data_IF_504311406406
#
_entry.id   IF_504311406406
#
_cell.length_a   1.000
_cell.length_b   1.000
_cell.length_c   1.000
_cell.angle_alpha   90.00
_cell.angle_beta   90.00
_cell.angle_gamma   90.00
#
_symmetry.space_group_name_H-M   'P 1'
#
loop_
_entity.id
_entity.type
_entity.pdbx_description
1 polymer ?
#
# COMPACT_ATOMS: atom_id res chain seq x y z
N UNK A 1 7.27 -6.96 -29.97
CA UNK A 1 6.54 -7.74 -28.78
C UNK A 1 5.20 -9.04 -29.37
N UNK A 2 5.13 -9.51 -28.72
CA UNK A 2 3.94 -10.51 -28.99
C UNK A 2 2.65 -9.75 -28.99
N UNK A 3 1.92 -10.22 -29.70
CA UNK A 3 0.02 -9.43 -29.98
C UNK A 3 -0.71 -9.33 -28.48
N UNK A 4 -0.58 -10.68 -27.98
CA UNK A 4 -0.91 -10.70 -26.69
C UNK A 4 -0.50 -9.65 -25.79
N UNK A 5 0.63 -9.52 -25.53
CA UNK A 5 1.85 -8.67 -24.68
C UNK A 5 1.08 -7.01 -24.82
N UNK A 6 1.09 -6.76 -26.32
CA UNK A 6 0.50 -5.75 -26.99
C UNK A 6 -0.77 -5.41 -25.99
N UNK A 7 -1.52 -6.12 -26.53
CA UNK A 7 -2.99 -5.65 -25.97
C UNK A 7 -2.74 -5.42 -24.59
N UNK A 8 -2.49 -6.60 -23.69
CA UNK A 8 -2.49 -6.01 -22.33
C UNK A 8 -1.78 -4.94 -21.88
N UNK A 9 -0.50 -4.34 -22.56
CA UNK A 9 -0.14 -2.93 -22.09
C UNK A 9 -1.02 -2.01 -22.18
N UNK A 10 -1.81 -1.70 -23.68
CA UNK A 10 -2.69 -1.19 -23.88
C UNK A 10 -3.69 -0.89 -23.00
N UNK A 11 -4.59 -2.21 -22.82
CA UNK A 11 -5.75 -2.37 -21.34
C UNK A 11 -4.77 -1.54 -20.20
N UNK A 12 -4.00 -2.12 -19.78
CA UNK A 12 -3.02 -1.47 -18.34
C UNK A 12 -2.89 -0.46 -18.33
N UNK A 13 -2.50 0.14 -20.03
CA UNK A 13 -2.26 1.66 -20.25
C UNK A 13 -3.59 2.46 -20.11
N UNK A 14 -4.48 1.95 -20.42
CA UNK A 14 -5.73 2.58 -20.24
C UNK A 14 -6.28 2.52 -18.59
N UNK A 15 -6.54 1.78 -17.64
CA UNK A 15 -6.81 1.30 -16.53
C UNK A 15 -5.54 2.41 -15.54
N UNK A 16 -4.47 2.16 -16.18
CA UNK A 16 -3.69 3.16 -15.14
C UNK A 16 -2.92 4.63 -16.36
N UNK A 17 -4.32 5.51 -17.05
CA UNK A 17 -4.13 6.67 -17.32
C UNK A 17 -5.26 7.45 -16.50
N UNK A 18 -4.98 8.86 -16.88
CA UNK A 18 -5.11 10.32 -16.54
C UNK A 18 -6.46 10.43 -16.67
N UNK A 19 -6.61 9.75 -18.57
CA UNK A 19 -8.18 10.07 -19.29
C UNK A 19 -9.05 8.77 -18.54
N UNK A 20 -8.62 7.69 -17.81
CA UNK A 20 -9.64 6.49 -17.54
C UNK A 20 -9.90 7.42 -16.27
N UNK A 21 -9.43 7.64 -15.39
CA UNK A 21 -9.15 8.60 -14.27
C UNK A 21 -10.34 9.86 -14.15
N UNK A 22 -10.40 10.70 -15.06
CA UNK A 22 -11.05 12.15 -15.63
C UNK A 22 -12.38 11.56 -15.94
N UNK A 23 -12.52 10.23 -16.84
CA UNK A 23 -13.59 9.67 -17.31
C UNK A 23 -14.71 9.32 -15.54
N UNK A 24 -14.04 8.97 -14.78
CA UNK A 24 -14.88 8.68 -13.62
C UNK A 24 -15.14 9.73 -12.54
N UNK A 25 -14.52 10.36 -12.41
CA UNK A 25 -14.10 11.83 -12.03
C UNK A 25 -15.43 12.32 -12.78
N UNK A 26 -15.88 12.56 -13.67
CA UNK A 26 -16.70 13.12 -14.68
C UNK A 26 -18.16 12.63 -14.59
N UNK A 27 -18.44 10.84 -14.53
CA UNK A 27 -18.97 10.61 -14.02
C UNK A 27 -19.90 10.58 -13.19
N UNK A 28 -19.04 9.98 -11.67
CA UNK A 28 -19.46 10.42 -10.74
C UNK A 28 -20.05 12.00 -10.41
N UNK A 29 -19.10 13.15 -10.84
CA UNK A 29 -19.29 14.16 -10.85
C UNK A 29 -21.55 14.30 -11.47
N UNK A 30 -21.18 13.86 -12.79
CA UNK A 30 -22.69 13.77 -13.05
C UNK A 30 -23.54 13.05 -12.61
N UNK A 31 -23.42 11.79 -12.09
CA UNK A 31 -24.42 10.95 -10.94
C UNK A 31 -24.50 11.90 -9.49
N UNK A 32 -23.99 12.90 -9.22
CA UNK A 32 -24.50 14.04 -8.01
C UNK A 32 -25.46 14.82 -8.32
N UNK A 33 -26.26 14.17 -6.57
CA UNK A 33 -27.50 15.02 -6.81
C UNK A 33 -26.96 15.73 -4.87
N UNK A 34 -27.34 17.36 -5.38
CA UNK A 34 -27.01 17.99 -4.34
C UNK A 34 -25.71 17.79 -4.09
N UNK A 35 -24.82 18.20 -2.75
CA UNK A 35 -23.68 19.10 -2.28
C UNK A 35 -22.85 17.67 -2.59
N UNK A 36 -21.63 18.00 -3.06
CA UNK A 36 -20.26 16.85 -2.86
C UNK A 36 -20.28 15.73 -1.33
N UNK A 37 -20.45 14.85 -1.70
CA UNK A 37 -20.72 13.63 -0.50
C UNK A 37 -19.98 12.89 -1.00
N UNK A 38 -18.81 12.80 0.41
CA UNK A 38 -17.90 11.61 0.65
C UNK A 38 -18.55 10.32 1.40
N UNK A 39 -18.51 9.44 0.71
CA UNK A 39 -18.92 8.20 1.36
C UNK A 39 -17.89 7.22 2.15
N UNK A 40 -17.71 7.17 3.83
CA UNK A 40 -17.08 6.89 4.53
C UNK A 40 -17.59 5.29 5.04
N UNK A 41 -16.46 3.86 4.94
CA UNK A 41 -16.66 2.72 5.27
C UNK A 41 -15.76 2.51 6.55
N UNK A 42 -16.58 2.60 7.41
CA UNK A 42 -16.19 1.93 8.30
C UNK A 42 -16.32 1.03 9.24
N UNK A 43 -15.15 0.17 9.84
CA UNK A 43 -15.17 -1.40 10.20
C UNK A 43 -15.34 -1.04 11.65
N UNK A 44 -15.48 -1.44 12.67
CA UNK A 44 -15.69 -1.28 14.13
C UNK A 44 -14.38 -1.74 14.58
N UNK A 45 -13.96 -2.98 14.41
CA UNK A 45 -12.48 -3.97 14.61
C UNK A 45 -11.24 -3.80 13.63
N UNK A 46 -11.42 -2.80 13.08
CA UNK A 46 -10.55 -2.65 12.26
C UNK A 46 -9.65 -1.27 12.61
N UNK A 47 -8.04 -1.44 13.07
CA UNK A 47 -7.46 -0.25 13.57
C UNK A 47 -7.52 0.64 12.78
N UNK A 48 -7.09 0.63 11.43
CA UNK A 48 -7.32 1.60 10.31
C UNK A 48 -8.40 2.38 10.04
N UNK A 49 -9.47 1.75 10.19
CA UNK A 49 -11.24 2.32 10.67
C UNK A 49 -10.84 3.85 11.39
N UNK A 50 -10.10 2.77 12.85
CA UNK A 50 -10.44 4.16 14.16
C UNK A 50 -9.47 4.96 14.17
N UNK A 51 -8.34 4.78 13.10
CA UNK A 51 -7.43 6.20 12.86
C UNK A 51 -7.91 6.63 11.77
N UNK A 52 -8.82 6.79 10.46
CA UNK A 52 -9.50 7.44 9.66
C UNK A 52 -10.30 8.13 10.19
N UNK A 53 -10.94 7.62 11.07
CA UNK A 53 -12.18 8.34 12.03
C UNK A 53 -12.29 9.22 12.51
N UNK A 54 -11.16 9.36 13.28
CA UNK A 54 -10.82 10.56 14.09
C UNK A 54 -10.50 12.24 13.21
N UNK A 55 -10.07 11.65 11.48
CA UNK A 55 -9.71 13.00 10.65
C UNK A 55 -11.23 13.27 10.15
N UNK A 56 -12.02 12.83 10.27
CA UNK A 56 -13.57 13.41 10.01
C UNK A 56 -13.76 14.55 10.02
N UNK A 57 -13.77 14.88 11.59
CA UNK A 57 -13.95 16.01 11.86
C UNK A 57 -12.89 17.55 11.60
N UNK A 58 -11.66 16.86 11.31
CA UNK A 58 -11.20 17.61 10.60
C UNK A 58 -11.34 18.27 9.24
N UNK A 59 -11.14 17.27 8.27
CA UNK A 59 -12.02 17.09 7.31
C UNK A 59 -13.27 17.69 6.47
N UNK A 60 -14.31 17.68 7.66
CA UNK A 60 -15.39 18.39 7.24
C UNK A 60 -15.37 19.79 7.12
N UNK A 61 -14.68 20.21 8.57
CA UNK A 61 -14.48 21.59 8.71
C UNK A 61 -13.92 21.83 7.81
N UNK A 62 -12.73 21.54 6.85
CA UNK A 62 -11.48 22.39 6.21
C UNK A 62 -12.80 22.36 4.69
N UNK A 63 -13.19 21.40 4.43
CA UNK A 63 -13.79 21.42 3.03
C UNK A 63 -15.20 21.25 2.99
N UNK A 64 -16.13 22.33 1.87
CA UNK A 64 -17.30 22.10 1.43
C UNK A 64 -18.12 20.98 1.30
N UNK A 65 -17.99 19.78 2.02
CA UNK A 65 -18.41 18.18 1.69
C UNK A 65 -18.90 17.93 2.72
N UNK A 66 -20.03 17.01 2.15
CA UNK A 66 -21.23 16.03 3.24
C UNK A 66 -20.27 14.74 3.56
N UNK A 67 -19.99 14.54 4.42
CA UNK A 67 -19.69 12.72 4.87
C UNK A 67 -21.32 12.32 4.44
N UNK A 68 -21.62 11.15 4.40
CA UNK A 68 -22.06 9.72 4.76
C UNK A 68 -21.58 8.40 5.22
N UNK A 69 -21.99 7.91 6.29
CA UNK A 69 -21.10 6.80 6.63
C UNK A 69 -21.92 5.84 6.19
N UNK A 70 -21.03 4.45 6.39
CA UNK A 70 -21.35 3.33 6.21
C UNK A 70 -20.70 2.52 7.03
N UNK A 71 -21.60 1.23 7.98
CA UNK A 71 -20.74 0.11 8.16
C UNK A 71 -20.54 -0.54 7.58
N UNK A 72 -19.20 -1.36 7.39
CA UNK A 72 -18.57 -2.38 6.58
C UNK A 72 -18.37 -3.77 7.60
N UNK A 73 -17.80 -5.22 7.16
CA UNK A 73 -18.06 -6.28 7.65
C UNK A 73 -16.29 -6.75 6.66
N UNK A 74 -15.82 -7.23 7.94
CA UNK A 74 -14.46 -7.64 7.64
C UNK A 74 -14.44 -8.38 6.22
N UNK A 75 -13.37 -7.85 5.44
CA UNK A 75 -13.34 -8.50 3.91
C UNK A 75 -13.44 -10.17 3.99
N UNK A 76 -13.76 -10.65 2.90
CA UNK A 76 -13.65 -12.32 2.90
C UNK A 76 -12.10 -12.22 3.09
N UNK A 77 -11.43 -13.73 3.60
CA UNK A 77 -10.62 -14.46 3.14
C UNK A 77 -9.86 -14.26 1.58
N UNK A 78 -10.52 -14.45 0.97
CA UNK A 78 -9.91 -14.27 -0.37
C UNK A 78 -9.64 -12.75 -1.08
N UNK A 79 -10.46 -11.98 -0.48
CA UNK A 79 -10.14 -10.42 -0.61
C UNK A 79 -8.74 -10.24 0.06
N UNK A 80 -8.62 -10.41 2.00
CA UNK A 80 -7.72 -9.99 2.61
C UNK A 80 -5.87 -10.58 1.41
N UNK A 81 -6.15 -11.88 1.15
CA UNK A 81 -4.97 -11.78 1.02
C UNK A 81 -4.52 -13.01 1.58
N UNK A 82 -3.19 -12.69 2.95
CA UNK A 82 -2.78 -13.77 3.53
C UNK A 82 -4.02 -13.32 4.86
N UNK A 83 -4.99 -13.63 4.93
CA UNK A 83 -5.91 -13.78 6.07
C UNK A 83 -5.21 -13.72 7.37
N UNK A 84 -4.04 -14.84 7.58
CA UNK A 84 -3.53 -15.52 8.83
C UNK A 84 -2.50 -14.01 9.37
N UNK A 85 -1.57 -13.57 8.62
CA UNK A 85 -1.00 -12.18 9.01
C UNK A 85 -1.72 -10.64 8.58
N UNK A 86 -2.71 -10.68 7.89
CA UNK A 86 -3.19 -9.40 7.71
C UNK A 86 -3.56 -9.03 9.14
N UNK A 87 -4.33 -9.26 9.31
CA UNK A 87 -5.04 -8.69 11.21
C UNK A 87 -3.89 -8.15 11.60
N UNK A 88 -2.79 -9.39 12.01
CA UNK A 88 -1.64 -9.01 12.74
C UNK A 88 -1.13 -7.53 12.71
N UNK A 89 -0.89 -7.49 11.64
CA UNK A 89 0.01 -6.41 10.92
C UNK A 89 -1.33 -5.11 10.90
N UNK A 90 -2.16 -5.42 10.30
CA UNK A 90 -3.24 -3.92 10.35
C UNK A 90 -3.03 -3.65 11.86
N UNK A 91 -2.93 -4.61 12.83
CA UNK A 91 -3.04 -3.29 14.14
C UNK A 91 -1.73 -3.42 14.34
N UNK A 92 -0.74 -3.89 13.92
CA UNK A 92 0.72 -3.87 14.49
C UNK A 92 0.86 -2.13 13.74
N UNK A 93 0.57 -2.49 12.53
CA UNK A 93 0.89 -1.18 11.63
C UNK A 93 0.14 0.11 11.76
N UNK A 94 -1.06 0.27 12.38
CA UNK A 94 -1.97 0.97 12.41
C UNK A 94 -1.40 1.83 14.33
N UNK A 95 -1.13 1.05 15.30
CA UNK A 95 -0.60 1.30 16.35
C UNK A 95 0.90 2.24 16.18
N UNK A 96 1.48 1.51 15.32
CA UNK A 96 2.90 2.32 14.84
C UNK A 96 2.88 3.65 13.96
N UNK A 97 1.87 4.08 12.91
CA UNK A 97 1.66 5.23 12.57
C UNK A 97 0.17 6.21 13.39
N UNK A 98 0.05 5.58 14.47
CA UNK A 98 -1.24 6.58 15.30
C UNK A 98 -0.82 8.15 15.64
N UNK A 99 0.62 7.96 15.98
CA UNK A 99 1.35 9.01 16.79
C UNK A 99 1.35 10.22 15.66
N UNK A 100 1.96 9.41 14.33
CA UNK A 100 2.30 10.40 13.12
C UNK A 100 1.58 11.00 12.79
N UNK A 101 -0.02 10.77 12.55
CA UNK A 101 -0.87 10.92 12.45
C UNK A 101 -1.44 11.92 13.17
N UNK A 102 -1.09 12.03 14.69
CA UNK A 102 -2.05 12.90 15.67
C UNK A 102 -3.35 12.02 15.84
N UNK A 103 -3.21 10.67 15.48
CA UNK A 103 -4.38 9.97 16.00
C UNK A 103 -4.35 9.19 17.55
N UNK A 104 -4.91 8.14 18.19
CA UNK A 104 -4.87 7.52 19.26
C UNK A 104 -5.26 6.09 18.72
N UNK A 105 -4.69 5.13 18.87
CA UNK A 105 -4.97 3.52 19.25
C UNK A 105 -4.68 3.28 20.51
N UNK A 106 -5.89 2.70 21.68
CA UNK A 106 -5.37 1.86 22.42
C UNK A 106 -4.86 0.46 22.27
N UNK A 107 -3.81 0.40 23.43
CA UNK A 107 -3.27 -0.70 22.97
C UNK A 107 -3.42 -1.89 24.21
N UNK A 108 -4.47 -2.05 24.89
CA UNK A 108 -5.31 -3.05 26.27
C UNK A 108 -5.31 -4.45 25.50
N UNK A 109 -5.94 -4.57 24.50
CA UNK A 109 -6.60 -5.43 23.83
C UNK A 109 -5.85 -5.71 22.42
N UNK A 110 -5.78 -6.97 22.16
CA UNK A 110 -4.92 -7.24 20.50
C UNK A 110 -6.24 -7.91 19.65
N UNK A 111 -7.23 -8.39 20.01
CA UNK A 111 -8.34 -8.46 19.46
C UNK A 111 -9.47 -8.26 20.14
N UNK A 112 -11.04 -8.00 19.46
CA UNK A 112 -11.95 -7.87 19.97
C UNK A 112 -12.98 -8.92 19.50
N UNK A 113 -13.64 -9.20 20.64
CA UNK A 113 -14.46 -10.72 20.79
C UNK A 113 -15.81 -10.23 19.18
N UNK A 114 -15.99 -11.27 18.86
CA UNK A 114 -17.11 -10.63 17.71
C UNK A 114 -18.70 -10.26 17.98
N UNK A 115 -19.25 -10.71 19.80
CA UNK A 115 -20.17 -9.75 19.93
C UNK A 115 -19.75 -8.70 20.76
N UNK A 116 -18.93 -8.24 20.88
CA UNK A 116 -18.31 -7.01 20.98
C UNK A 116 -18.48 -6.09 19.66
N UNK A 117 -17.98 -6.74 18.77
CA UNK A 117 -17.95 -6.48 17.31
C UNK A 117 -20.07 -5.73 16.78
N UNK A 118 -20.64 -6.84 17.21
CA UNK A 118 -21.99 -6.87 16.94
C UNK A 118 -22.84 -5.55 17.72
N UNK A 119 -22.19 -5.48 18.61
CA UNK A 119 -23.30 -4.70 20.10
C UNK A 119 -22.35 -3.15 19.45
N UNK A 120 -21.47 -3.06 18.94
CA UNK A 120 -20.48 -2.27 18.46
C UNK A 120 -21.21 -1.55 17.04
N UNK A 121 -21.40 -2.48 16.50
CA UNK A 121 -21.88 -1.85 14.65
C UNK A 121 -23.77 -1.56 15.02
N UNK A 122 -24.20 -2.60 16.00
CA UNK A 122 -25.43 -2.21 16.65
C UNK A 122 -25.13 -0.83 16.97
N UNK A 123 -24.79 -0.18 17.91
CA UNK A 123 -25.09 1.18 18.56
C UNK A 123 -24.65 2.17 17.69
N UNK A 124 -23.87 1.87 16.45
CA UNK A 124 -23.51 3.17 15.41
C UNK A 124 -24.31 2.87 14.17
N UNK A 125 -24.90 2.00 14.14
CA UNK A 125 -25.93 2.41 13.28
C UNK A 125 -26.98 2.92 13.55
N UNK A 126 -27.81 3.62 14.57
CA UNK A 126 -28.39 4.65 14.86
C UNK A 126 -27.47 6.29 14.32
N UNK A 127 -26.28 6.15 13.69
CA UNK A 127 -25.59 7.41 13.84
C UNK A 127 -25.31 7.79 12.25
N UNK A 128 -25.61 6.78 11.97
CA UNK A 128 -25.14 6.56 9.97
C UNK A 128 -25.53 7.78 9.42
N UNK A 129 -26.75 8.45 9.08
CA UNK A 129 -26.86 9.91 9.34
C UNK A 129 -26.78 11.23 9.95
N UNK A 130 -26.45 10.77 11.08
CA UNK A 130 -26.14 11.89 11.75
C UNK A 130 -24.54 12.65 12.12
N UNK A 131 -24.09 13.86 12.11
CA UNK A 131 -23.48 14.25 11.97
C UNK A 131 -22.39 13.93 13.20
N UNK A 132 -23.26 12.97 14.58
CA UNK A 132 -22.25 12.86 15.40
C UNK A 132 -21.73 11.59 15.12
N UNK A 133 -22.13 10.73 13.91
CA UNK A 133 -20.93 9.73 13.85
C UNK A 133 -19.17 9.77 13.78
N UNK A 134 -19.01 10.31 13.87
CA UNK A 134 -17.15 10.65 13.94
C UNK A 134 -17.08 10.21 14.93
N UNK A 135 -17.50 11.22 16.07
CA UNK A 135 -17.61 11.55 17.65
C UNK A 135 -17.83 10.12 18.28
N UNK A 136 -19.40 9.35 17.54
CA UNK A 136 -19.16 8.20 18.79
C UNK A 136 -18.53 6.90 18.00
N UNK A 137 -18.23 7.29 16.79
CA UNK A 137 -17.32 5.75 16.69
C UNK A 137 -15.81 6.18 17.03
N UNK A 138 -15.22 7.17 16.93
CA UNK A 138 -14.09 7.70 18.31
C UNK A 138 -14.40 6.76 19.77
N UNK A 139 -15.47 7.26 20.28
CA UNK A 139 -15.61 7.01 21.24
C UNK A 139 -15.69 5.18 21.53
N UNK A 140 -16.74 4.58 20.34
CA UNK A 140 -16.51 3.08 20.37
C UNK A 140 -15.33 2.32 20.29
N UNK A 141 -14.87 2.73 19.31
CA UNK A 141 -13.32 2.35 19.01
C UNK A 141 -12.53 2.21 20.27
N UNK A 142 -12.34 3.52 21.13
CA UNK A 142 -11.56 4.10 22.13
C UNK A 142 -12.03 2.05 23.15
N UNK A 143 -13.19 2.72 23.55
CA UNK A 143 -13.87 1.41 24.69
C UNK A 143 -13.68 -0.17 24.06
N UNK A 144 -13.78 -0.44 22.65
CA UNK A 144 -13.57 -1.61 21.90
C UNK A 144 -11.58 -2.19 22.00
N UNK A 145 -10.70 -1.07 21.90
CA UNK A 145 -8.76 -0.75 21.87
C UNK A 145 -9.14 -1.01 23.27
N UNK A 146 -9.32 -0.43 24.03
CA UNK A 146 -9.32 -0.24 25.63
C UNK A 146 -9.63 -2.05 26.27
N UNK A 147 -10.51 -2.47 25.35
CA UNK A 147 -11.12 -3.94 26.15
C UNK A 147 -12.51 -3.74 27.04
N UNK A 148 -13.06 -2.25 26.90
CA UNK A 148 -14.08 -1.82 27.22
C UNK A 148 -15.37 -2.49 27.12
N UNK A 149 -15.94 -3.10 27.87
CA UNK A 149 -17.59 -3.81 27.16
C UNK A 149 -18.69 -2.61 26.66
N UNK A 150 -18.95 -3.03 25.53
CA UNK A 150 -20.33 -2.50 24.76
C UNK A 150 -21.39 -3.10 25.20
N UNK A 151 -22.57 -2.07 25.79
CA UNK A 151 -23.47 -2.32 26.02
C UNK A 151 -24.34 -2.96 24.90
N UNK A 152 -24.94 -4.16 24.88
CA UNK A 152 -26.12 -5.30 24.77
C UNK A 152 -27.03 -4.38 23.87
N UNK A 153 -27.05 -4.60 22.51
CA UNK A 153 -28.24 -4.03 21.94
C UNK A 153 -29.05 -4.88 20.47
N UNK A 154 -29.37 -4.89 20.15
CA UNK A 154 -30.39 -6.07 18.92
C UNK A 154 -29.19 -5.84 18.16
N UNK A 155 -29.52 -6.62 17.27
CA UNK A 155 -28.79 -7.01 15.69
C UNK A 155 -29.18 -5.70 14.84
N UNK A 156 -27.78 -5.69 14.56
CA UNK A 156 -28.24 -4.49 12.94
C UNK A 156 -28.01 -4.90 11.81
N UNK A 157 -28.47 -5.19 10.47
CA UNK A 157 -27.94 -5.29 8.90
C UNK A 157 -26.66 -4.60 9.07
N UNK A 158 -26.80 -3.09 9.45
CA UNK A 158 -26.48 -1.84 8.42
C UNK A 158 -24.82 -1.97 7.60
N UNK A 159 -24.23 -3.27 8.65
CA UNK A 159 -22.85 -3.59 8.37
C UNK A 159 -22.57 -4.11 7.00
N UNK A 160 -24.08 -5.05 6.93
CA UNK A 160 -23.79 -5.64 5.67
C UNK A 160 -24.38 -5.33 4.82
N UNK A 161 -25.55 -3.71 5.13
CA UNK A 161 -26.06 -3.30 3.60
C UNK A 161 -24.64 -2.52 3.18
N UNK A 162 -23.74 -1.87 4.13
CA UNK A 162 -22.48 -0.95 3.54
C UNK A 162 -21.30 -1.40 2.83
N UNK A 163 -21.54 -3.07 3.74
CA UNK A 163 -20.92 -3.67 2.77
C UNK A 163 -21.20 -4.24 1.39
N UNK A 164 -22.68 -4.76 0.94
CA UNK A 164 -23.07 -4.64 0.02
C UNK A 164 -22.75 -3.26 -0.94
N UNK A 165 -22.62 -2.30 -0.52
CA UNK A 165 -22.76 -0.75 -1.31
C UNK A 165 -21.21 -0.61 -1.95
N UNK A 166 -20.36 -1.65 -0.90
CA UNK A 166 -18.86 -0.66 -1.29
C UNK A 166 -18.47 -1.97 -2.35
N UNK A 167 -18.91 -3.20 -2.12
CA UNK A 167 -18.63 -4.11 -3.25
C UNK A 167 -19.35 -3.70 -4.65
N UNK A 168 -20.32 -3.11 -4.36
CA UNK A 168 -21.30 -2.74 -6.00
C UNK A 168 -20.45 -1.41 -6.29
N UNK A 169 -19.55 -0.81 -5.67
CA UNK A 169 -18.88 0.45 -5.60
C UNK A 169 -17.24 -0.04 -6.23
N UNK A 170 -17.27 -1.06 -6.62
CA UNK A 170 -15.94 -2.09 -7.00
C UNK A 170 -14.56 -1.88 -5.47
N UNK A 171 -15.22 -2.25 -4.40
CA UNK A 171 -13.51 -1.87 -3.16
C UNK A 171 -14.21 -2.98 -1.83
N UNK A 172 -13.05 -3.22 -1.24
CA UNK A 172 -13.45 -4.01 -0.29
C UNK A 172 -12.87 -3.98 1.06
N UNK A 173 -12.18 -2.54 1.31
CA UNK A 173 -11.18 -2.36 1.79
C UNK A 173 -12.30 -1.44 2.89
N UNK A 174 -12.40 -1.53 4.57
CA UNK A 174 -13.34 -0.65 5.20
C UNK A 174 -11.66 0.48 5.19
N UNK A 175 -12.14 1.21 6.60
CA UNK A 175 -11.42 2.53 6.58
C UNK A 175 -10.94 3.76 5.02
N UNK A 176 -12.05 3.30 4.41
CA UNK A 176 -11.95 3.72 3.19
C UNK A 176 -12.97 4.80 2.53
N UNK A 177 -13.12 5.62 1.64
CA UNK A 177 -13.32 7.08 1.32
C UNK A 177 -13.41 6.95 -0.15
N UNK A 178 -14.95 6.80 -0.60
CA UNK A 178 -15.04 7.09 -1.55
C UNK A 178 -15.62 8.54 -2.16
N UNK A 179 -15.19 9.02 -2.97
CA UNK A 179 -15.78 10.58 -3.36
C UNK A 179 -15.56 10.20 -5.05
N UNK A 180 -16.68 10.76 -5.87
CA UNK A 180 -17.14 10.76 -7.14
C UNK A 180 -16.54 9.75 -8.01
N UNK A 181 -16.22 8.55 -7.93
CA UNK A 181 -15.42 7.41 -8.66
C UNK A 181 -14.64 7.39 -8.40
N UNK A 182 -13.68 7.54 -7.53
CA UNK A 182 -12.30 6.71 -6.78
C UNK A 182 -12.47 7.18 -5.18
N UNK A 183 -11.60 5.64 -4.94
CA UNK A 183 -11.45 5.11 -3.34
C UNK A 183 -10.18 5.79 -2.98
N UNK A 184 -10.01 6.13 -1.67
CA UNK A 184 -8.99 6.42 -0.90
C UNK A 184 -9.09 6.00 0.18
N UNK A 185 -8.17 5.10 0.50
CA UNK A 185 -7.75 3.76 2.24
C UNK A 185 -6.58 4.61 2.91
N UNK A 186 -7.52 4.43 4.35
CA UNK A 186 -6.76 4.92 5.68
C UNK A 186 -6.22 6.22 5.29
N UNK A 187 -5.85 6.41 6.61
CA UNK A 187 -4.98 8.06 6.62
C UNK A 187 -3.97 8.32 5.36
N UNK A 188 -3.29 7.24 4.91
CA UNK A 188 -2.54 7.41 4.07
C UNK A 188 -2.87 8.02 2.25
N UNK A 189 -3.68 7.57 2.15
CA UNK A 189 -4.65 8.50 0.66
C UNK A 189 -5.46 9.51 0.87
N UNK A 190 -5.76 10.05 2.56
CA UNK A 190 -6.32 11.39 2.96
C UNK A 190 -5.69 12.63 1.58
N UNK A 191 -4.27 12.36 1.74
CA UNK A 191 -3.50 13.36 0.68
C UNK A 191 -4.34 13.84 -0.47
N UNK A 192 -4.56 12.77 -0.85
CA UNK A 192 -5.25 12.71 -2.28
C UNK A 192 -6.18 12.75 -2.45
N UNK A 193 -7.19 12.50 -1.30
CA UNK A 193 -8.58 13.40 -1.29
C UNK A 193 -8.61 15.31 -1.19
N UNK A 194 -7.40 14.95 -0.05
CA UNK A 194 -8.14 16.50 0.26
C UNK A 194 -7.17 17.67 -1.34
N UNK A 195 -6.20 17.01 -1.56
CA UNK A 195 -5.57 17.73 -3.43
C UNK A 195 -6.89 17.78 -4.31
N UNK A 196 -7.73 16.82 -4.41
CA UNK A 196 -8.45 16.75 -5.12
C UNK A 196 -9.58 17.60 -5.08
N UNK A 197 -10.26 17.78 -3.33
CA UNK A 197 -10.87 18.69 -3.12
C UNK A 197 -10.83 20.37 -3.71
N UNK A 198 -9.03 20.29 -3.03
CA UNK A 198 -9.14 21.63 -3.32
C UNK A 198 -8.55 22.10 -4.74
N UNK A 199 -8.95 20.52 -5.50
CA UNK A 199 -8.40 21.15 -7.33
C UNK A 199 -10.11 21.47 -7.60
N UNK A 200 -10.51 21.20 -6.62
CA UNK A 200 -12.32 21.56 -6.84
C UNK A 200 -13.09 22.33 -6.69
N UNK A 201 -12.39 23.46 -6.03
CA UNK A 201 -12.66 24.60 -4.52
C UNK A 201 -13.10 24.21 -3.84
N UNK A 202 -13.25 23.63 -3.19
CA UNK A 202 -14.15 23.18 -2.10
C UNK A 202 -13.38 23.16 -0.88
N UNK A 203 -12.16 23.68 -0.79
CA UNK A 203 -11.38 24.08 0.65
C UNK A 203 -12.11 25.05 1.15
N UNK A 204 -12.36 25.71 2.72
CA UNK A 204 -12.10 26.77 3.11
C UNK A 204 -10.53 27.54 2.89
N UNK A 205 -9.82 26.60 3.43
CA UNK A 205 -8.03 27.15 3.17
C UNK A 205 -7.41 26.37 2.28
N UNK A 206 -7.33 27.30 1.01
CA UNK A 206 -7.02 26.71 -0.07
C UNK A 206 -5.54 26.32 -0.25
N UNK A 207 -4.48 26.66 0.79
CA UNK A 207 -2.97 26.93 1.00
C UNK A 207 -2.64 25.40 2.09
N UNK A 208 -3.31 24.58 2.56
CA UNK A 208 -3.29 24.01 3.26
C UNK A 208 -3.83 22.59 3.63
N UNK A 209 -3.01 21.64 3.84
CA UNK A 209 -3.68 20.18 3.98
C UNK A 209 -4.13 19.64 5.65
N UNK A 210 -5.23 19.27 6.17
CA UNK A 210 -4.99 19.04 7.32
C UNK A 210 -4.97 17.94 8.01
N UNK A 211 -5.23 16.48 7.25
CA UNK A 211 -4.03 15.47 7.18
C UNK A 211 -2.86 15.12 6.09
N UNK A 212 -1.79 16.24 6.25
CA UNK A 212 -0.54 15.71 5.77
C UNK A 212 -0.15 14.72 5.96
N UNK A 213 0.43 13.54 5.04
CA UNK A 213 1.73 12.75 5.36
C UNK A 213 2.93 13.08 6.32
N UNK A 214 2.96 11.90 7.12
CA UNK A 214 3.85 12.30 8.17
C UNK A 214 5.57 12.53 7.43
N UNK A 215 6.44 13.27 7.80
CA UNK A 215 7.75 13.70 7.30
C UNK A 215 8.43 12.95 8.21
N UNK A 216 9.36 12.02 7.82
CA UNK A 216 10.83 11.24 8.52
C UNK A 216 11.48 12.25 9.73
N UNK A 217 11.79 11.17 10.50
CA UNK A 217 12.77 12.13 11.68
C UNK A 217 13.84 12.45 11.12
N UNK A 218 14.69 13.68 11.18
CA UNK A 218 16.01 14.05 10.62
C UNK A 218 17.07 13.23 10.94
N UNK A 219 17.69 12.94 10.42
CA UNK A 219 19.20 12.15 10.73
C UNK A 219 19.87 12.59 11.27
N UNK A 220 20.03 14.01 10.87
CA UNK A 220 21.29 15.42 11.89
C UNK A 220 22.79 14.45 12.05
N UNK A 221 23.14 14.68 11.14
CA UNK A 221 24.51 13.86 10.74
C UNK A 221 24.61 12.28 11.52
N UNK A 222 24.12 12.05 12.13
CA UNK A 222 24.18 10.58 13.39
C UNK A 222 24.59 9.53 12.36
N UNK A 223 25.48 9.07 12.90
CA UNK A 223 26.32 7.72 12.14
C UNK A 223 24.97 6.56 11.82
N UNK A 224 25.10 6.03 10.44
CA UNK A 224 24.38 4.98 10.35
C UNK A 224 24.99 3.71 9.83
N UNK A 225 26.28 3.22 9.99
CA UNK A 225 26.95 2.49 9.74
C UNK A 225 27.20 0.68 10.22
N UNK A 226 26.12 1.16 11.42
CA UNK A 226 25.87 -0.25 12.49
C UNK A 226 24.62 -0.33 12.14
N UNK A 227 23.69 0.38 11.34
CA UNK A 227 22.26 0.04 10.63
C UNK A 227 22.02 -0.98 9.23
N UNK A 228 21.61 -1.57 9.33
CA UNK A 228 20.81 -2.61 8.48
C UNK A 228 19.48 -2.70 7.72
N UNK A 229 19.52 -2.01 6.78
CA UNK A 229 18.48 -2.29 6.01
C UNK A 229 18.02 -3.37 4.93
N UNK A 230 17.00 -4.53 5.07
CA UNK A 230 16.91 -5.39 4.55
C UNK A 230 15.82 -4.76 3.45
N UNK A 231 15.37 -4.85 2.27
CA UNK A 231 14.79 -4.21 1.72
C UNK A 231 14.27 -5.51 0.39
N UNK A 232 12.77 -5.70 0.45
CA UNK A 232 11.90 -6.84 0.36
C UNK A 232 11.90 -6.68 -1.21
N UNK A 233 12.13 -6.23 -2.13
CA UNK A 233 11.05 -5.88 -3.64
C UNK A 233 10.27 -7.39 -4.39
N UNK A 234 9.58 -7.15 -4.90
CA UNK A 234 9.15 -7.94 -6.29
C UNK A 234 9.31 -7.61 -7.53
N UNK A 235 10.37 -7.91 -8.77
CA UNK A 235 10.09 -7.70 -9.88
C UNK A 235 8.54 -7.50 -10.73
N UNK A 236 7.77 -8.05 -10.02
CA UNK A 236 6.43 -7.56 -10.47
C UNK A 236 5.48 -6.91 -9.71
N UNK A 237 5.97 -6.61 -8.91
CA UNK A 237 5.42 -5.68 -7.98
C UNK A 237 5.51 -4.39 -8.49
N UNK A 238 3.88 -3.67 -8.74
CA UNK A 238 4.10 -2.26 -8.98
C UNK A 238 4.37 -0.83 -8.05
N UNK A 239 3.96 -1.84 -6.75
CA UNK A 239 4.40 -0.38 -5.41
C UNK A 239 6.12 -0.63 -5.35
N UNK A 240 6.65 -1.75 -5.61
CA UNK A 240 8.01 -1.72 -5.75
C UNK A 240 8.57 -1.06 -6.86
N UNK A 241 7.96 -1.26 -8.10
CA UNK A 241 8.21 -0.38 -9.36
C UNK A 241 8.59 1.44 -8.86
N UNK A 242 7.33 1.94 -8.36
CA UNK A 242 7.42 2.99 -7.85
C UNK A 242 8.56 3.52 -6.80
N UNK A 243 8.96 2.81 -6.24
CA UNK A 243 9.45 3.18 -4.94
C UNK A 243 10.47 2.49 -4.76
N UNK A 244 11.50 1.96 -5.82
CA UNK A 244 12.25 1.30 -5.85
C UNK A 244 13.88 2.06 -5.96
N UNK A 245 13.88 2.77 -6.73
CA UNK A 245 14.65 4.12 -6.91
C UNK A 245 14.44 5.25 -5.74
N UNK A 246 13.23 5.26 -5.06
CA UNK A 246 12.81 5.92 -3.45
C UNK A 246 13.79 5.12 -2.57
N UNK A 247 13.92 4.02 -2.69
CA UNK A 247 14.80 3.63 -1.55
C UNK A 247 16.50 3.28 -1.54
N UNK A 248 16.46 3.11 -2.62
CA UNK A 248 18.39 3.50 -3.14
C UNK A 248 18.36 4.54 -2.95
N UNK A 249 17.88 5.82 -3.40
CA UNK A 249 17.99 7.13 -2.86
C UNK A 249 18.15 7.66 -1.45
N UNK A 250 17.46 6.55 -0.41
CA UNK A 250 17.46 6.18 0.81
C UNK A 250 18.13 5.47 1.98
N UNK A 251 19.09 4.51 0.87
CA UNK A 251 20.34 4.09 0.83
C UNK A 251 21.29 4.94 1.30
N UNK A 252 21.50 5.72 -0.05
CA UNK A 252 22.49 6.41 -0.64
C UNK A 252 22.95 7.58 0.16
N UNK A 253 21.40 8.10 0.44
CA UNK A 253 21.65 9.80 1.21
C UNK A 253 22.12 9.50 2.67
N UNK A 254 21.79 8.56 3.10
CA UNK A 254 22.33 7.91 4.69
C UNK A 254 22.54 7.24 4.76
N UNK A 255 23.83 6.31 4.02
CA UNK A 255 24.79 5.55 4.12
C UNK A 255 24.23 4.58 4.74
N UNK A 256 23.14 4.15 5.40
CA UNK A 256 22.61 3.21 5.45
C UNK A 256 23.12 1.51 4.74
N UNK A 257 23.94 0.65 5.59
CA UNK A 257 23.62 -0.45 4.77
C UNK A 257 22.48 -1.41 4.76
N UNK A 258 22.53 -1.06 3.06
CA UNK A 258 21.42 -1.78 1.81
C UNK A 258 21.96 -3.35 2.22
N UNK A 259 20.52 -4.22 2.11
CA UNK A 259 20.49 -5.68 1.44
C UNK A 259 19.29 -5.79 0.95
N UNK A 260 19.79 -5.95 -0.39
CA UNK A 260 18.36 -6.17 -1.37
C UNK A 260 18.23 -7.89 -1.11
N UNK A 261 16.99 -7.90 -0.72
CA UNK A 261 16.62 -9.41 -0.86
C UNK A 261 15.06 -9.44 -1.16
N UNK A 262 15.40 -9.90 -3.05
CA UNK A 262 14.23 -10.00 -3.81
C UNK A 262 13.36 -11.26 -3.40
N UNK A 263 12.03 -11.33 -3.29
CA UNK A 263 11.06 -12.77 -3.17
C UNK A 263 10.74 -12.82 -4.40
N UNK A 264 10.23 -14.29 -4.98
CA UNK A 264 9.16 -14.68 -5.41
C UNK A 264 7.49 -13.40 -5.71
N UNK A 265 6.94 -13.01 -6.72
CA UNK A 265 5.75 -12.46 -6.35
C UNK A 265 4.39 -13.45 -5.82
N UNK A 266 3.87 -12.70 -4.99
CA UNK A 266 2.32 -13.25 -4.19
C UNK A 266 1.73 -14.64 -4.91
N UNK A 267 1.33 -14.07 -6.00
CA UNK A 267 -0.11 -14.88 -6.98
C UNK A 267 1.24 -16.30 -7.55
N UNK A 268 2.39 -16.20 -7.55
CA UNK A 268 3.08 -17.21 -7.84
C UNK A 268 3.60 -18.29 -6.61
N UNK A 269 3.18 -17.26 -5.21
CA UNK A 269 3.46 -18.38 -3.72
C UNK A 269 1.70 -19.09 -3.56
N UNK A 270 1.02 -18.57 -4.94
CA UNK A 270 -0.42 -19.07 -4.63
C UNK A 270 -1.57 -17.89 -3.86
N UNK A 271 -0.74 -17.01 -3.42
CA UNK A 271 -1.76 -15.96 -3.27
C UNK A 271 -2.81 -15.27 -3.92
N UNK A 272 -4.12 -15.18 -3.86
CA UNK A 272 -4.67 -14.82 -5.12
C UNK A 272 -4.69 -13.47 -5.02
N UNK A 273 -5.31 -13.03 -5.79
CA UNK A 273 -5.23 -11.31 -6.38
C UNK A 273 -6.72 -11.11 -7.29
N UNK A 274 -7.76 -10.79 -6.65
CA UNK A 274 -9.01 -10.61 -7.73
C UNK A 274 -9.24 -9.71 -8.35
N UNK A 275 -9.97 -9.89 -9.68
CA UNK A 275 -9.79 -8.69 -10.81
C UNK A 275 -10.01 -6.92 -9.79
N UNK A 276 -10.68 -7.16 -9.03
CA UNK A 276 -11.16 -5.26 -8.40
C UNK A 276 -9.75 -5.50 -7.49
N UNK A 277 -9.05 -6.27 -6.63
CA UNK A 277 -7.92 -5.96 -5.93
C UNK A 277 -6.77 -5.29 -7.14
N UNK A 278 -7.00 -6.18 -8.33
CA UNK A 278 -5.63 -5.48 -9.03
C UNK A 278 -5.88 -4.44 -10.01
N UNK A 279 -7.03 -3.87 -9.99
CA UNK A 279 -7.32 -2.49 -10.76
C UNK A 279 -7.34 -1.60 -9.88
N UNK A 280 -7.67 -2.13 -8.59
CA UNK A 280 -7.54 -0.73 -7.33
C UNK A 280 -6.06 -0.77 -7.32
N UNK A 281 -4.82 -1.73 -7.33
CA UNK A 281 -3.30 -1.63 -7.11
C UNK A 281 -3.13 -0.87 -8.34
N UNK A 282 -3.56 -1.01 -9.69
CA UNK A 282 -3.03 -0.14 -10.37
C UNK A 282 -3.35 1.16 -10.72
N UNK A 283 -4.69 1.22 -10.34
CA UNK A 283 -5.08 2.68 -10.74
C UNK A 283 -4.37 3.68 -8.87
N UNK A 284 -4.18 3.04 -8.14
CA UNK A 284 -3.42 3.68 -6.65
C UNK A 284 -2.24 3.50 -7.28
N UNK A 285 -1.44 2.95 -7.85
CA UNK A 285 0.02 3.02 -8.13
C UNK A 285 0.69 4.05 -8.61
N UNK A 286 -0.66 4.15 -10.14
CA UNK A 286 -0.69 5.60 -10.93
C UNK A 286 -0.59 6.35 -9.91
N UNK A 287 -1.58 6.83 -9.42
CA UNK A 287 -1.60 7.84 -8.49
C UNK A 287 -0.46 7.99 -7.20
N UNK A 288 0.02 7.14 -6.78
CA UNK A 288 1.01 7.42 -5.92
C UNK A 288 2.36 7.88 -6.50
N UNK A 289 2.54 7.01 -7.97
CA UNK A 289 3.75 7.52 -8.86
C UNK A 289 3.32 9.13 -9.29
N UNK A 290 2.08 9.84 -9.58
CA UNK A 290 1.92 10.97 -9.62
C UNK A 290 2.58 11.95 -8.80
N UNK A 291 2.35 11.53 -7.53
CA UNK A 291 2.17 12.42 -6.31
C UNK A 291 4.12 12.15 -6.18
N UNK A 292 4.95 11.32 -6.87
CA UNK A 292 6.30 11.26 -6.12
C UNK A 292 6.56 11.10 -7.36
N UNK A 293 6.44 11.94 -8.43
CA UNK A 293 6.93 12.59 -9.42
C UNK A 293 8.02 11.01 -10.14
N UNK A 294 7.36 10.15 -10.25
CA UNK A 294 7.58 8.55 -11.06
C UNK A 294 7.06 8.14 -11.56
N UNK A 295 7.71 7.99 -13.09
CA UNK A 295 7.10 7.16 -14.33
C UNK A 295 6.25 6.22 -13.91
N UNK A 296 5.22 6.00 -14.80
CA UNK A 296 3.97 4.64 -14.49
C UNK A 296 3.29 4.49 -15.65
N UNK A 297 3.58 3.31 -16.65
CA UNK A 297 3.30 3.11 -18.15
C UNK A 297 4.12 3.85 -18.90
N UNK A 298 3.94 3.37 -20.09
CA UNK A 298 3.12 1.99 -20.34
C UNK A 298 3.87 0.80 -19.75
N UNK A 299 3.05 -0.16 -19.42
CA UNK A 299 3.22 -1.06 -18.35
C UNK A 299 3.04 -2.69 -19.35
N UNK A 300 3.81 -3.58 -19.02
CA UNK A 300 4.08 -5.00 -19.64
C UNK A 300 4.46 -5.83 -18.11
N UNK A 301 3.03 -6.50 -17.37
CA UNK A 301 2.84 -6.98 -16.56
C UNK A 301 4.02 -8.78 -16.57
N UNK A 302 5.01 -8.89 -16.24
CA UNK A 302 5.10 -10.19 -16.21
C UNK A 302 4.85 -11.52 -15.23
N UNK A 303 4.55 -12.35 -15.70
CA UNK A 303 4.17 -13.50 -14.70
C UNK A 303 4.63 -14.41 -15.32
N UNK A 304 4.94 -15.66 -14.57
CA UNK A 304 5.34 -17.03 -14.25
C UNK A 304 6.71 -16.89 -15.19
N UNK A 305 7.12 -17.47 -16.31
CA UNK A 305 8.34 -17.51 -16.68
C UNK A 305 8.81 -16.73 -16.99
N UNK A 306 8.90 -15.63 -17.44
CA UNK A 306 9.66 -14.61 -17.30
C UNK A 306 9.98 -13.90 -16.26
N UNK A 307 8.86 -14.07 -15.37
CA UNK A 307 9.82 -13.53 -13.59
C UNK A 307 11.17 -14.42 -13.30
N UNK A 308 10.92 -15.74 -13.63
CA UNK A 308 11.64 -17.08 -12.99
C UNK A 308 12.63 -16.49 -14.23
N UNK A 309 12.86 -16.60 -15.07
CA UNK A 309 14.00 -15.95 -16.65
C UNK A 309 14.82 -14.55 -15.50
N UNK A 310 14.18 -13.66 -15.17
CA UNK A 310 14.84 -12.71 -14.48
C UNK A 310 15.31 -12.99 -13.07
N UNK A 311 14.91 -13.54 -12.64
CA UNK A 311 15.42 -14.12 -11.19
C UNK A 311 16.65 -15.09 -11.53
N UNK A 312 16.89 -15.83 -12.50
CA UNK A 312 17.60 -16.96 -12.89
C UNK A 312 19.25 -15.80 -13.64
N UNK A 313 18.96 -14.81 -13.88
CA UNK A 313 19.52 -13.70 -13.69
C UNK A 313 20.58 -13.48 -12.81
N UNK A 314 19.71 -13.13 -11.29
CA UNK A 314 19.82 -12.30 -10.52
C UNK A 314 21.60 -12.73 -9.55
N UNK A 315 21.78 -14.26 -9.47
CA UNK A 315 23.22 -14.32 -9.26
C UNK A 315 23.93 -13.74 -9.71
N UNK A 316 24.32 -13.89 -11.07
CA UNK A 316 25.24 -13.78 -12.03
C UNK A 316 25.43 -12.11 -11.85
N UNK A 317 24.23 -11.35 -11.71
CA UNK A 317 24.23 -10.19 -11.55
C UNK A 317 24.84 -9.21 -10.39
N UNK A 318 24.72 -10.28 -9.38
CA UNK A 318 25.15 -9.90 -7.76
C UNK A 318 26.88 -10.49 -8.05
N UNK A 319 27.03 -11.50 -8.45
CA UNK A 319 28.88 -11.50 -9.17
C UNK A 319 29.52 -10.35 -9.60
N UNK A 320 28.44 -9.75 -10.39
CA UNK A 320 29.22 -8.88 -10.76
C UNK A 320 28.88 -7.34 -10.37
N UNK A 321 28.05 -7.06 -8.94
CA UNK A 321 28.23 -6.40 -8.39
C UNK A 321 26.89 -5.13 -8.97
N UNK A 322 26.16 -5.99 -9.72
CA UNK A 322 25.27 -4.96 -10.72
C UNK A 322 23.81 -5.43 -10.14
N UNK A 323 23.40 -5.90 -9.20
CA UNK A 323 22.19 -6.78 -8.83
C UNK A 323 20.97 -5.48 -8.57
N UNK A 324 21.28 -4.24 -8.06
CA UNK A 324 20.45 -3.21 -7.86
C UNK A 324 20.17 -2.48 -9.37
N UNK A 325 21.08 -2.49 -10.00
CA UNK A 325 20.88 -1.65 -11.22
C UNK A 325 19.76 -2.47 -12.20
N UNK A 326 20.10 -3.50 -12.19
CA UNK A 326 19.73 -4.50 -12.63
C UNK A 326 18.34 -5.26 -12.96
N UNK A 327 18.17 -4.76 -10.90
CA UNK A 327 16.56 -4.67 -10.26
C UNK A 327 15.44 -3.56 -11.14
N UNK A 328 16.61 -2.35 -10.70
CA UNK A 328 16.18 -1.27 -11.06
C UNK A 328 15.50 -1.39 -12.24
N UNK A 329 16.55 -1.49 -13.66
CA UNK A 329 16.39 -1.10 -15.48
C UNK A 329 15.13 -2.54 -15.73
N UNK A 330 14.95 -3.34 -14.61
CA UNK A 330 13.62 -5.07 -15.22
C UNK A 330 12.82 -3.63 -14.32
N UNK A 331 13.00 -3.12 -13.30
CA UNK A 331 11.50 -2.80 -13.14
C UNK A 331 10.87 -1.63 -13.74
N UNK A 332 12.13 -0.61 -14.68
CA UNK A 332 11.13 0.47 -15.11
C UNK A 332 11.01 -0.17 -16.57
N UNK A 333 11.66 -1.34 -16.89
CA UNK A 333 11.47 -1.76 -18.43
C UNK A 333 10.09 -2.71 -18.25
N UNK A 334 9.65 -3.17 -17.54
CA UNK A 334 8.17 -3.56 -17.24
C UNK A 334 7.09 -3.21 -16.96
N UNK A 335 7.52 -1.56 -15.96
CA UNK A 335 6.50 -0.58 -15.50
C UNK A 335 6.06 0.53 -16.04
N UNK A 336 7.82 1.05 -16.87
CA UNK A 336 7.20 2.61 -16.83
C UNK A 336 7.96 2.43 -18.63
N UNK A 337 8.85 1.45 -19.15
CA UNK A 337 8.67 1.96 -20.69
C UNK A 337 8.43 0.62 -21.68
N UNK A 338 7.25 0.25 -20.97
CA UNK A 338 6.94 -1.15 -21.86
C UNK A 338 7.63 -1.84 -23.23
N UNK A 339 8.75 -2.40 -22.41
CA UNK A 339 9.62 -3.75 -22.87
C UNK A 339 9.22 -4.14 -22.78
N UNK A 340 9.14 -5.40 -23.69
CA UNK A 340 8.55 -7.03 -23.83
C UNK A 340 9.69 -7.24 -23.17
N UNK A 341 9.92 -7.57 -22.05
CA UNK A 341 10.64 -8.44 -20.84
C UNK A 341 10.19 -9.76 -21.10
N UNK A 342 9.39 -9.97 -21.65
CA UNK A 342 9.15 -11.61 -21.76
C UNK A 342 9.87 -12.66 -23.05
N UNK A 343 10.64 -11.62 -23.68
CA UNK A 343 11.15 -12.21 -24.53
C UNK A 343 12.79 -12.07 -24.84
N UNK A 344 13.62 -12.41 -24.95
CA UNK A 344 15.14 -12.61 -24.67
C UNK A 344 15.55 -11.52 -25.68
N UNK A 345 15.21 -10.88 -26.58
CA UNK A 345 14.95 -8.95 -26.79
C UNK A 345 14.75 -8.16 -26.20
N UNK A 346 13.85 -8.10 -25.10
CA UNK A 346 13.69 -7.04 -24.10
C UNK A 346 14.25 -7.47 -22.80
N UNK A 347 14.48 -8.69 -22.59
CA UNK A 347 15.72 -8.96 -21.40
C UNK A 347 16.90 -8.88 -21.84
N UNK A 348 17.88 -8.95 -22.84
CA UNK A 348 18.50 -8.72 -23.37
C UNK A 348 18.89 -7.27 -23.27
N UNK A 349 18.17 -6.34 -23.55
CA UNK A 349 18.01 -4.96 -23.54
C UNK A 349 18.00 -4.50 -22.13
N UNK A 350 17.34 -5.37 -21.08
CA UNK A 350 17.67 -4.83 -19.83
C UNK A 350 19.01 -4.78 -19.29
N UNK A 351 19.61 -6.61 -19.16
CA UNK A 351 20.92 -7.14 -19.07
C UNK A 351 22.14 -5.73 -20.03
N UNK A 352 21.96 -5.42 -20.98
CA UNK A 352 22.98 -4.33 -21.53
C UNK A 352 22.55 -3.13 -20.99
N UNK A 353 21.73 -2.70 -20.86
CA UNK A 353 21.28 -1.81 -20.12
C UNK A 353 21.81 -1.57 -18.86
N UNK A 354 22.09 -2.29 -17.82
CA UNK A 354 22.76 -2.66 -17.29
C UNK A 354 24.29 -2.62 -17.00
N UNK A 355 25.37 -2.91 -18.09
CA UNK A 355 25.94 -2.97 -18.25
C UNK A 355 26.89 -4.59 -18.14
N UNK A 356 25.75 -5.76 -18.17
CA UNK A 356 26.56 -6.96 -18.11
C UNK A 356 26.26 -7.54 -19.64
N UNK A 357 27.28 -8.54 -20.29
CA UNK A 357 27.04 -9.00 -21.66
C UNK A 357 26.13 -10.07 -21.80
N UNK A 358 25.01 -9.79 -22.56
CA UNK A 358 23.86 -10.52 -23.06
C UNK A 358 24.52 -12.38 -23.11
N UNK A 359 26.00 -12.42 -24.16
CA UNK A 359 25.97 -13.91 -24.37
C UNK A 359 26.44 -14.60 -23.17
N UNK A 360 26.97 -13.70 -21.74
CA UNK A 360 27.64 -14.75 -21.13
C UNK A 360 26.31 -14.91 -19.99
N UNK A 361 25.31 -13.61 -20.17
CA UNK A 361 23.89 -13.59 -19.10
C UNK A 361 23.13 -15.32 -19.66
N UNK A 362 23.39 -15.52 -20.82
CA UNK A 362 22.63 -16.83 -22.15
C UNK A 362 23.07 -18.16 -21.42
N UNK A 363 24.19 -18.13 -20.80
CA UNK A 363 24.83 -19.72 -20.00
C UNK A 363 24.17 -19.68 -18.30
N UNK A 364 23.85 -18.70 -17.99
CA UNK A 364 22.71 -18.68 -16.82
C UNK A 364 21.45 -19.29 -16.32
N UNK A 365 20.72 -19.60 -17.37
CA UNK A 365 19.10 -19.86 -17.16
C UNK A 365 19.23 -21.13 -16.96
N UNK A 366 20.44 -21.41 -16.75
CA UNK A 366 20.30 -23.49 -16.56
C UNK A 366 20.59 -23.57 -15.13
N UNK A 367 21.45 -22.19 -14.32
CA UNK A 367 21.51 -22.18 -13.03
C UNK A 367 20.10 -22.16 -12.38
N UNK A 368 19.86 -22.60 -11.22
CA UNK A 368 18.99 -22.91 -10.06
C UNK A 368 19.40 -22.25 -8.69
N UNK A 369 20.58 -21.90 -8.91
CA UNK A 369 21.11 -21.21 -7.35
C UNK A 369 20.01 -19.94 -6.93
N UNK A 370 19.40 -19.26 -8.33
CA UNK A 370 18.41 -18.28 -7.39
C UNK A 370 17.20 -18.61 -6.79
N UNK A 371 16.85 -19.95 -7.08
CA UNK A 371 15.66 -20.50 -6.44
C UNK A 371 15.62 -20.59 -4.54
N UNK A 372 16.91 -21.18 -4.26
CA UNK A 372 17.01 -21.38 -2.52
C UNK A 372 17.19 -19.72 -1.82
N UNK A 373 17.92 -18.93 -3.05
CA UNK A 373 18.22 -17.73 -2.45
C UNK A 373 16.72 -16.94 -2.02
N UNK A 374 15.75 -17.15 -3.43
CA UNK A 374 14.53 -16.41 -2.92
C UNK A 374 13.48 -17.27 -2.05
N UNK A 375 13.68 -18.67 -1.99
CA UNK A 375 12.87 -19.03 -0.80
C UNK A 375 13.44 -18.61 0.48
N UNK A 376 14.67 -18.79 0.55
CA UNK A 376 15.43 -18.02 1.95
C UNK A 376 14.76 -16.34 2.36
N UNK A 377 14.99 -15.63 1.15
CA UNK A 377 14.34 -14.17 1.35
C UNK A 377 12.73 -14.43 1.63
N UNK A 378 12.19 -15.14 1.31
CA UNK A 378 10.65 -15.38 1.40
C UNK A 378 10.56 -15.84 2.98
N UNK A 379 11.55 -17.11 3.22
CA UNK A 379 11.17 -17.42 4.52
C UNK A 379 11.49 -16.04 5.59
N UNK A 380 12.34 -15.57 5.83
CA UNK A 380 12.95 -14.19 6.58
C UNK A 380 12.20 -12.65 6.01
N UNK A 381 11.26 -12.88 5.06
CA UNK A 381 10.39 -12.33 5.14
C UNK A 381 8.76 -12.62 5.86
N UNK A 382 8.46 -13.03 5.58
CA UNK A 382 7.39 -14.33 6.39
C UNK A 382 7.96 -14.33 8.10
N UNK A 383 8.99 -15.08 8.75
CA UNK A 383 9.77 -14.95 10.10
C UNK A 383 9.45 -13.24 10.69
N UNK A 384 9.53 -12.07 9.79
CA UNK A 384 9.24 -11.18 10.25
C UNK A 384 7.74 -10.45 10.19
N UNK A 385 6.73 -11.45 10.05
CA UNK A 385 5.58 -11.03 10.18
C UNK A 385 5.14 -10.63 8.68
N UNK A 386 5.88 -10.41 7.82
CA UNK A 386 5.11 -9.88 6.41
C UNK A 386 5.02 -10.74 4.88
N UNK A 387 4.17 -10.57 4.31
CA UNK A 387 3.85 -11.48 3.46
C UNK A 387 4.27 -10.71 1.94
N UNK A 388 3.59 -9.57 1.87
CA UNK A 388 3.57 -8.51 0.78
C UNK A 388 4.72 -7.83 0.31
N UNK A 389 5.12 -7.35 -0.51
CA UNK A 389 6.23 -6.54 -0.93
C UNK A 389 5.55 -4.78 -1.62
N UNK A 390 6.28 -3.70 -1.31
CA UNK A 390 7.84 -3.90 -0.67
C UNK A 390 7.63 -3.83 0.61
N UNK A 391 8.61 -4.83 1.55
CA UNK A 391 8.40 -4.71 2.69
C UNK A 391 10.05 -4.38 3.30
N UNK A 392 10.24 -4.16 4.55
CA UNK A 392 11.18 -3.44 4.87
C UNK A 392 11.89 -4.03 6.52
N UNK A 393 13.00 -4.72 6.65
CA UNK A 393 13.36 -4.45 8.12
C UNK A 393 14.28 -4.15 8.25
N UNK A 394 14.76 -3.40 9.83
CA UNK A 394 15.88 -2.38 9.74
C UNK A 394 16.49 -3.00 11.17
N UNK A 395 17.70 -2.83 11.43
CA UNK A 395 18.31 -3.85 12.17
C UNK A 395 19.80 -3.05 12.80
N UNK A 396 20.08 -3.47 13.85
CA UNK A 396 21.31 -2.86 14.51
C UNK A 396 21.28 -1.60 14.83
N UNK A 397 22.26 -0.48 15.04
CA UNK A 397 22.30 0.62 15.83
C UNK A 397 22.24 0.36 17.76
N UNK A 398 21.43 1.43 17.92
CA UNK A 398 20.80 1.81 19.46
C UNK A 398 20.17 1.00 19.73
N UNK A 399 18.95 0.29 18.83
CA UNK A 399 18.00 -0.84 18.99
C UNK A 399 18.20 -2.09 18.69
N UNK A 400 17.73 -2.75 19.91
CA UNK A 400 18.13 -4.36 20.13
C UNK A 400 17.33 -4.88 18.57
N UNK A 401 16.08 -4.83 18.96
CA UNK A 401 14.50 -5.20 18.34
C UNK A 401 14.54 -5.21 16.82
N UNK A 402 14.28 -5.57 15.82
CA UNK A 402 14.05 -5.42 14.38
C UNK A 402 12.74 -4.70 14.31
N UNK A 403 12.66 -3.54 13.15
CA UNK A 403 11.71 -2.79 13.43
C UNK A 403 11.32 -3.26 11.74
N UNK A 404 10.11 -3.48 11.47
CA UNK A 404 9.49 -4.38 10.10
C UNK A 404 7.98 -3.66 9.65
N UNK A 405 8.16 -3.29 8.64
CA UNK A 405 7.17 -2.36 7.87
C UNK A 405 6.95 -3.12 6.55
N UNK A 406 5.26 -2.69 5.71
CA UNK A 406 5.40 -3.45 4.46
C UNK A 406 4.93 -2.67 4.32
N UNK A 407 4.51 -2.03 2.98
CA UNK A 407 4.24 -0.83 2.11
C UNK A 407 4.78 0.13 2.00
N UNK A 408 5.08 0.96 0.60
CA UNK A 408 5.77 1.88 0.25
C UNK A 408 5.59 3.36 0.86
N UNK A 409 4.23 3.10 1.21
CA UNK A 409 3.73 4.10 1.98
C UNK A 409 4.29 4.36 3.75
N UNK A 410 5.07 3.55 3.62
CA UNK A 410 6.18 3.11 5.33
C UNK A 410 7.18 3.10 4.72
N UNK A 411 8.06 4.12 3.80
CA UNK A 411 9.10 4.44 3.80
C UNK A 411 9.71 5.25 4.26
N UNK A 412 8.78 6.11 5.21
CA UNK A 412 9.13 7.43 5.92
C UNK A 412 9.42 6.81 7.59
N UNK A 413 8.71 5.93 7.78
CA UNK A 413 9.02 5.16 9.09
C UNK A 413 10.33 4.43 8.99
N UNK A 414 10.81 3.70 8.05
CA UNK A 414 12.05 3.62 7.62
C UNK A 414 13.24 4.36 7.69
N UNK A 415 13.16 5.39 7.22
CA UNK A 415 13.93 6.83 7.56
C UNK A 415 14.20 7.33 8.86
N UNK A 416 12.73 7.03 9.64
CA UNK A 416 12.73 7.72 10.70
C UNK A 416 13.58 6.28 11.53
N UNK A 417 12.97 5.28 11.57
CA UNK A 417 13.78 4.01 12.06
C UNK A 417 15.32 4.01 11.88
N UNK A 418 15.77 4.54 11.13
CA UNK A 418 17.17 4.58 10.35
C UNK A 418 17.65 5.94 11.61
N UNK A 419 17.03 6.92 11.19
CA UNK A 419 17.75 7.91 12.26
C UNK A 419 17.95 7.62 14.10
N UNK A 420 16.46 7.09 14.26
CA UNK A 420 16.15 6.49 15.62
C UNK A 420 17.65 5.70 15.91
N UNK A 421 17.79 4.53 15.64
CA UNK A 421 19.20 3.96 15.62
C UNK A 421 20.28 4.06 15.45
N UNK A 422 20.77 5.30 14.78
CA UNK A 422 21.81 6.27 14.40
C UNK A 422 22.51 6.65 15.42
N UNK A 423 23.82 6.69 16.12
CA UNK A 423 24.55 7.26 16.68
C UNK A 423 25.14 8.50 16.74
#
# INVERSE_FOLDING_TARGET
MKPTTLIKMLVMGFIASDTRRQIARIRGRLGRRGQPTIHYFHQVDDPHSHLAVQKIDALANRYKVRFRFHLAQNPTDHEQGDALRFPVWALRDARAIASDYGTELPQNVNQIESHQVEHAESYLSRYLSDSDFAREAVAIGHRLWSGDPIEALPASSAAAEGSALRTKLGHWLSATFYFEGEWYWGVDRLVHLENRLRDMDLSNSPDEICVPRPTPEPLDDKNTSAVTLEFFPSLRSPYTAISFDRVIALAERTQVKLKLRPVMPMMMRGVPAPRVKQLYIMTDTKREADYYGQKFGPVVDPFGEPVKRAFALLPFMTEQGLSIDYCANYLRAAWCDGIDITTDRGLQQVVEETGANWQEALNQFANNVWEPLLEDNVSDMLAAGLWGVPSFRVTGGAIEEPFCCWGQDRLWRVESEISRRSV
#
